data_IF_743623938653
#
_entry.id   IF_743623938653
#
_cell.length_a   1.000
_cell.length_b   1.000
_cell.length_c   1.000
_cell.angle_alpha   90.00
_cell.angle_beta   90.00
_cell.angle_gamma   90.00
#
_symmetry.space_group_name_H-M   'P 1'
#
loop_
_entity.id
_entity.type
_entity.pdbx_description
1 polymer ?
#
# COMPACT_ATOMS: atom_id res chain seq x y z
N UNK A 1 -21.15 1.95 -7.04
CA UNK A 1 -20.38 2.21 -7.58
C UNK A 1 -19.26 2.07 -6.52
N UNK A 2 -18.33 1.18 -6.73
CA UNK A 2 -17.14 0.95 -5.68
C UNK A 2 -16.14 1.91 -5.85
N UNK A 3 -16.25 2.83 -4.62
CA UNK A 3 -15.14 3.68 -4.81
C UNK A 3 -13.80 3.31 -4.56
N UNK A 4 -13.00 3.02 -5.66
CA UNK A 4 -11.09 2.53 -5.78
C UNK A 4 -10.78 3.77 -5.18
N UNK A 5 -9.56 3.77 -4.26
CA UNK A 5 -8.62 4.38 -4.05
C UNK A 5 -7.77 4.83 -4.87
N UNK A 6 -7.43 5.96 -5.55
CA UNK A 6 -6.43 5.84 -6.64
C UNK A 6 -5.30 5.46 -6.43
N UNK A 7 -4.37 4.34 -7.09
CA UNK A 7 -2.77 4.26 -6.15
C UNK A 7 -2.31 5.51 -6.61
N UNK A 8 -1.88 6.12 -5.63
CA UNK A 8 -0.59 7.02 -5.53
C UNK A 8 -0.37 7.29 -3.99
N UNK A 9 1.64 7.39 -4.33
CA UNK A 9 1.95 7.78 -3.36
C UNK A 9 1.50 8.64 -1.99
N UNK A 10 0.48 9.16 -1.94
CA UNK A 10 0.05 10.15 -1.22
C UNK A 10 -0.77 9.09 -0.59
N UNK A 11 -1.30 8.36 -1.65
CA UNK A 11 -2.72 7.82 -1.09
C UNK A 11 -2.53 6.41 -0.04
N UNK A 12 -1.07 6.10 -0.49
CA UNK A 12 -0.81 4.90 -0.12
C UNK A 12 0.18 5.32 1.61
N UNK A 13 0.61 6.57 1.58
CA UNK A 13 1.19 7.16 2.67
C UNK A 13 -0.17 7.70 3.68
N UNK A 14 -1.20 8.13 3.22
CA UNK A 14 -2.14 8.51 4.30
C UNK A 14 -3.16 6.91 4.37
N UNK A 15 -3.04 6.30 3.44
CA UNK A 15 -3.34 5.00 4.02
C UNK A 15 -3.20 4.11 5.54
N UNK A 16 -1.83 4.56 4.84
CA UNK A 16 -0.66 3.33 6.00
C UNK A 16 -0.36 3.94 7.16
N UNK A 17 0.09 5.55 6.86
CA UNK A 17 1.21 6.58 8.36
C UNK A 17 -0.15 7.50 9.19
N UNK A 18 -1.18 7.15 8.11
CA UNK A 18 -2.15 8.75 9.10
C UNK A 18 -2.69 8.11 10.53
N UNK A 19 -3.57 8.93 11.17
CA UNK A 19 -3.92 8.35 12.20
C UNK A 19 -5.24 7.81 11.99
N UNK A 20 -5.40 6.76 12.93
CA UNK A 20 -6.75 6.24 13.27
C UNK A 20 -7.87 7.14 13.71
N UNK A 21 -8.40 7.08 11.80
CA UNK A 21 -9.44 7.78 12.06
C UNK A 21 -10.56 7.04 11.39
N UNK A 22 -12.34 7.14 12.18
CA UNK A 22 -12.93 6.79 10.93
C UNK A 22 -13.38 6.84 9.72
N UNK A 23 -12.85 7.61 8.88
CA UNK A 23 -12.44 8.02 7.35
C UNK A 23 -11.10 6.69 7.04
N UNK A 24 -10.66 6.69 7.94
CA UNK A 24 -8.94 5.81 7.93
C UNK A 24 -9.85 3.99 7.25
N UNK A 25 -10.47 4.39 8.81
CA UNK A 25 -10.99 2.70 8.58
C UNK A 25 -12.03 2.48 7.27
N UNK A 26 -12.88 2.75 7.38
CA UNK A 26 -13.56 3.40 6.03
C UNK A 26 -13.11 2.90 4.76
N UNK A 27 -12.10 3.50 4.68
CA UNK A 27 -10.85 3.85 3.29
C UNK A 27 -10.45 2.60 2.94
N UNK A 28 -9.88 1.54 4.28
CA UNK A 28 -9.28 0.42 4.83
C UNK A 28 -10.36 -1.24 4.01
N UNK A 29 -11.42 -0.73 4.63
CA UNK A 29 -12.75 -1.88 4.62
C UNK A 29 -13.24 -1.70 2.75
N UNK A 30 -12.92 -0.75 2.48
CA UNK A 30 -13.59 -0.38 0.44
C UNK A 30 -12.08 -0.79 -0.34
N UNK A 31 -10.88 -0.48 0.75
CA UNK A 31 -9.83 -0.69 -0.54
C UNK A 31 -8.98 -1.94 0.38
N UNK A 32 -8.84 -3.53 0.44
CA UNK A 32 -8.49 -4.52 0.96
C UNK A 32 -7.39 -4.91 0.41
N UNK A 33 -7.29 -4.87 -0.58
CA UNK A 33 -6.07 -5.18 -1.94
C UNK A 33 -4.96 -4.28 -1.33
N UNK A 34 -4.87 -2.73 -1.65
CA UNK A 34 -4.30 -2.15 -1.09
C UNK A 34 -3.71 -1.80 0.11
N UNK A 35 -4.16 -2.35 1.23
CA UNK A 35 -4.33 -2.39 2.60
C UNK A 35 -3.02 -3.96 2.76
N UNK A 36 -3.37 -5.20 2.52
CA UNK A 36 -2.66 -6.15 2.35
C UNK A 36 -1.42 -6.21 1.99
N UNK A 37 -1.41 -5.17 0.76
CA UNK A 37 0.11 -5.28 -0.05
C UNK A 37 1.31 -3.93 1.43
N UNK A 38 0.59 -2.98 1.67
CA UNK A 38 1.10 -2.54 2.88
C UNK A 38 1.05 -3.12 4.15
N UNK A 39 0.92 -4.19 4.72
CA UNK A 39 0.89 -4.84 5.14
C UNK A 39 2.25 -6.14 4.95
N UNK A 40 2.36 -6.37 4.14
CA UNK A 40 2.84 -7.11 3.38
C UNK A 40 4.42 -6.66 3.37
N UNK A 41 4.41 -5.11 2.69
CA UNK A 41 5.59 -4.58 2.73
C UNK A 41 5.98 -3.79 3.84
N UNK A 42 4.71 -3.72 4.53
CA UNK A 42 5.59 -3.14 6.75
C UNK A 42 6.34 -4.36 7.08
N UNK A 43 6.28 -5.87 6.84
CA UNK A 43 6.84 -6.36 7.68
C UNK A 43 8.23 -6.89 7.38
N UNK A 44 8.12 -6.34 5.67
CA UNK A 44 9.73 -6.42 5.54
C UNK A 44 10.53 -5.32 4.98
N UNK A 45 10.25 -3.76 4.84
CA UNK A 45 10.28 -2.76 4.66
C UNK A 45 11.58 -2.45 5.82
N UNK A 46 12.85 -2.41 4.91
CA UNK A 46 13.95 -1.99 5.27
C UNK A 46 14.00 -0.17 5.17
N UNK A 47 13.88 0.99 6.20
CA UNK A 47 13.74 2.34 5.96
C UNK A 47 15.18 2.78 5.68
N UNK A 48 15.17 3.37 4.33
CA UNK A 48 16.88 3.82 4.32
C UNK A 48 17.38 4.77 5.24
N UNK A 49 16.74 5.24 5.92
CA UNK A 49 16.98 5.97 7.13
C UNK A 49 17.94 5.38 8.14
N UNK A 50 17.79 3.83 8.16
CA UNK A 50 17.71 2.76 9.18
C UNK A 50 17.59 2.79 10.00
N UNK A 51 15.71 3.44 10.14
CA UNK A 51 14.74 3.33 11.50
C UNK A 51 13.97 2.47 11.26
N UNK A 52 13.75 1.75 12.44
CA UNK A 52 12.88 0.60 12.54
C UNK A 52 11.33 0.45 12.70
N UNK A 53 11.28 1.66 13.50
CA UNK A 53 9.82 2.51 14.04
C UNK A 53 9.08 2.92 13.12
N UNK A 54 7.89 2.46 12.41
CA UNK A 54 7.37 3.06 11.35
C UNK A 54 6.91 5.00 12.23
N UNK A 55 6.83 5.15 13.14
CA UNK A 55 6.29 6.32 13.90
C UNK A 55 7.38 6.80 13.55
N UNK A 56 8.77 7.03 13.53
CA UNK A 56 9.64 7.94 13.42
C UNK A 56 10.37 8.19 12.13
N UNK A 57 9.49 7.04 10.55
CA UNK A 57 9.53 7.32 9.70
C UNK A 57 9.93 8.92 9.18
N UNK A 58 11.01 9.34 8.26
CA UNK A 58 11.13 10.67 7.45
C UNK A 58 10.25 10.25 6.55
N UNK A 59 9.90 11.91 5.73
CA UNK A 59 9.30 11.85 4.48
C UNK A 59 9.83 10.92 3.16
N UNK A 60 11.19 10.41 3.39
CA UNK A 60 11.83 9.78 2.48
C UNK A 60 11.57 8.83 2.61
N UNK A 61 11.37 7.75 3.92
CA UNK A 61 11.47 6.37 4.04
C UNK A 61 9.60 6.26 4.00
N UNK A 62 8.55 7.46 4.12
CA UNK A 62 7.50 6.92 4.02
C UNK A 62 7.55 7.27 2.26
N UNK A 63 7.89 7.63 1.73
CA UNK A 63 7.99 7.55 0.20
C UNK A 63 8.58 6.48 -0.61
N UNK A 64 9.73 6.03 -0.02
CA UNK A 64 10.49 4.97 -0.36
C UNK A 64 9.25 3.33 -0.12
N UNK A 65 8.48 3.11 1.28
CA UNK A 65 7.68 2.66 1.48
C UNK A 65 6.12 2.59 0.77
N UNK A 66 5.48 3.66 0.18
CA UNK A 66 4.49 3.93 -0.63
C UNK A 66 4.76 3.37 -2.24
N UNK A 67 6.38 3.81 -2.48
CA UNK A 67 6.43 2.87 -3.52
C UNK A 67 7.08 1.96 -4.10
N UNK A 68 7.69 0.75 -3.14
CA UNK A 68 7.19 -0.06 -2.97
C UNK A 68 5.77 -1.15 -2.54
N UNK A 69 4.90 -0.58 -2.21
CA UNK A 69 3.81 -0.70 -1.87
C UNK A 69 2.92 -0.63 -3.60
N UNK A 70 2.74 0.51 -4.26
CA UNK A 70 2.62 0.70 -5.44
C UNK A 70 3.28 -0.18 -6.56
N UNK A 71 4.47 -0.81 -6.33
CA UNK A 71 5.06 -1.92 -7.51
C UNK A 71 4.30 -3.54 -7.20
N UNK A 72 4.39 -3.62 -5.96
CA UNK A 72 4.04 -4.86 -5.37
C UNK A 72 2.25 -4.88 -6.10
N UNK A 73 1.66 -3.80 -5.69
CA UNK A 73 0.20 -3.13 -6.47
C UNK A 73 -0.28 -3.75 -8.08
N UNK A 74 1.15 -3.34 -8.60
CA UNK A 74 1.43 -3.62 -10.29
C UNK A 74 1.42 -4.88 -10.75
N UNK A 75 2.87 -5.38 -9.74
CA UNK A 75 3.17 -6.84 -10.00
C UNK A 75 1.40 -7.89 -9.92
N UNK A 76 1.02 -7.46 -8.91
CA UNK A 76 -0.44 -8.35 -8.29
C UNK A 76 -1.50 -8.26 -9.57
N UNK A 77 -1.91 -6.73 -10.19
CA UNK A 77 -2.61 -6.99 -11.21
C UNK A 77 -2.43 -7.22 -12.40
N UNK A 78 -0.94 -7.16 -12.88
CA UNK A 78 -0.13 -7.81 -14.20
C UNK A 78 -0.52 -9.49 -13.96
N UNK A 79 -0.28 -10.23 -12.57
CA UNK A 79 -0.72 -11.48 -12.42
C UNK A 79 -2.48 -12.13 -12.35
N UNK A 80 -3.12 -10.59 -11.81
CA UNK A 80 -4.51 -11.52 -12.24
C UNK A 80 -4.62 -11.30 -13.37
N UNK A 81 -4.31 -10.36 -14.40
CA UNK A 81 -5.05 -10.25 -15.90
C UNK A 81 -4.29 -11.82 -16.52
N UNK A 82 -2.73 -11.93 -16.29
CA UNK A 82 -1.96 -13.70 -16.64
C UNK A 82 -2.87 -14.49 -16.47
N UNK A 83 -3.31 -14.71 -14.95
CA UNK A 83 -3.85 -15.87 -14.51
C UNK A 83 -5.47 -16.08 -15.06
N UNK A 84 -5.78 -14.83 -15.54
CA UNK A 84 -7.18 -14.96 -16.48
C UNK A 84 -6.86 -15.43 -17.91
N UNK A 85 -5.64 -15.80 -18.35
CA UNK A 85 -5.61 -16.02 -19.79
C UNK A 85 -5.42 -17.62 -19.51
N UNK A 86 -4.84 -18.10 -18.74
CA UNK A 86 -4.64 -19.53 -18.72
C UNK A 86 -5.82 -20.11 -18.49
N UNK A 87 -7.01 -19.95 -18.50
CA UNK A 87 -8.01 -20.55 -17.65
C UNK A 87 -8.82 -20.48 -19.26
N UNK A 88 -9.04 -19.90 -20.24
CA UNK A 88 -9.89 -20.15 -21.63
C UNK A 88 -9.46 -21.10 -22.46
#
# INVERSE_FOLDING_TARGET
>A
MSFKMKLTVKNVIDLWFAEDTPIRRYKIKINPKPWQICQQVGQEFKAPSGRTDPTQYRKSDKVAFARLVLAGLAETEVYTEQGLYELA
#
